data_IF_623381189665
#
_entry.id   IF_623381189665
#
_cell.length_a   1.000
_cell.length_b   1.000
_cell.length_c   1.000
_cell.angle_alpha   90.00
_cell.angle_beta   90.00
_cell.angle_gamma   90.00
#
_symmetry.space_group_name_H-M   'P 1'
#
loop_
_entity.id
_entity.type
_entity.pdbx_description
1 polymer ?
#
# COMPACT_ATOMS: atom_id res chain seq x y z
N UNK A 1 20.36 8.72 12.81
CA UNK A 1 19.62 9.90 12.73
C UNK A 1 18.28 9.85 11.88
N UNK A 2 17.38 9.55 12.56
CA UNK A 2 15.90 9.05 11.48
C UNK A 2 14.79 9.97 11.59
N UNK A 3 15.16 10.91 12.84
CA UNK A 3 13.75 11.83 13.34
C UNK A 3 13.59 12.91 12.60
N UNK A 4 14.46 13.27 11.65
CA UNK A 4 14.22 14.45 10.99
C UNK A 4 13.15 14.39 10.19
N UNK A 5 12.84 13.14 9.13
CA UNK A 5 11.66 12.85 8.29
C UNK A 5 10.41 12.64 8.70
N UNK A 6 10.49 11.91 9.96
CA UNK A 6 9.58 12.22 11.25
C UNK A 6 9.01 13.71 11.84
N UNK A 7 9.97 14.42 12.29
CA UNK A 7 9.64 15.57 12.76
C UNK A 7 8.84 16.27 11.32
N UNK A 8 9.38 16.12 10.37
CA UNK A 8 9.03 17.04 9.39
C UNK A 8 7.64 16.87 8.75
N UNK A 9 7.13 15.10 8.73
CA UNK A 9 5.82 14.54 8.46
C UNK A 9 4.41 15.03 9.21
N UNK A 10 5.28 14.89 10.89
CA UNK A 10 4.40 15.55 12.03
C UNK A 10 3.93 17.35 11.60
N UNK A 11 5.06 17.58 11.34
CA UNK A 11 5.08 19.34 10.97
C UNK A 11 4.19 19.66 10.08
N UNK A 12 4.17 18.98 9.14
CA UNK A 12 3.41 18.95 7.72
C UNK A 12 2.03 18.60 8.30
N UNK A 13 1.72 17.49 9.07
CA UNK A 13 0.36 17.15 9.10
C UNK A 13 -0.35 17.91 10.00
N UNK A 14 0.34 18.91 11.28
CA UNK A 14 -0.40 19.92 12.04
C UNK A 14 -0.82 20.92 11.46
N UNK A 15 0.47 21.64 11.16
CA UNK A 15 0.52 23.32 10.30
C UNK A 15 0.82 23.34 8.86
N UNK A 16 0.72 22.09 8.07
CA UNK A 16 0.61 22.37 6.98
C UNK A 16 -0.54 22.89 6.21
N UNK A 17 -0.82 24.00 5.04
CA UNK A 17 -1.71 24.10 4.91
C UNK A 17 -2.90 23.79 4.34
N UNK A 18 -4.08 24.33 4.40
CA UNK A 18 -5.65 23.38 3.87
C UNK A 18 -5.53 23.61 2.80
N UNK A 19 -6.22 22.61 1.44
CA UNK A 19 -6.88 23.15 0.38
C UNK A 19 -7.75 23.82 0.46
N UNK A 20 -8.13 24.36 -0.67
CA UNK A 20 -9.25 25.49 -0.85
C UNK A 20 -10.90 25.05 -0.60
N UNK A 21 -10.73 23.76 -1.25
CA UNK A 21 -11.99 22.97 -2.05
C UNK A 21 -12.16 22.09 -0.50
N UNK A 22 -11.11 21.89 0.23
CA UNK A 22 -11.57 20.05 1.04
C UNK A 22 -11.66 20.95 2.76
N UNK A 23 -10.77 22.01 2.50
CA UNK A 23 -10.38 22.09 4.05
C UNK A 23 -9.90 21.81 5.05
N UNK A 24 -10.17 21.73 6.20
CA UNK A 24 -9.72 21.20 7.23
C UNK A 24 -9.42 19.41 6.85
N UNK A 25 -10.37 18.48 6.13
CA UNK A 25 -10.43 17.64 5.86
C UNK A 25 -9.21 17.23 5.25
N UNK A 26 -8.58 18.04 3.90
CA UNK A 26 -7.37 18.14 3.33
C UNK A 26 -5.99 17.54 4.12
N UNK A 27 -5.78 17.80 4.99
CA UNK A 27 -4.66 17.04 6.33
C UNK A 27 -4.60 15.82 6.32
N UNK A 28 -6.14 14.82 6.31
CA UNK A 28 -6.01 13.99 6.42
C UNK A 28 -5.02 13.07 5.62
N UNK A 29 -5.16 13.69 4.11
CA UNK A 29 -4.14 13.63 2.76
C UNK A 29 -2.45 13.41 3.37
N UNK A 30 -2.02 14.04 4.13
CA UNK A 30 -0.63 14.19 4.95
C UNK A 30 -0.37 12.69 5.86
N UNK A 31 -1.50 12.12 6.31
CA UNK A 31 -1.38 10.89 6.85
C UNK A 31 -1.38 9.49 5.48
N UNK A 32 -2.95 9.91 5.01
CA UNK A 32 -3.48 8.90 4.22
C UNK A 32 -1.91 8.63 2.77
N UNK A 33 -1.53 10.15 2.29
CA UNK A 33 -0.69 9.28 1.65
C UNK A 33 0.67 8.91 1.45
N UNK A 34 1.36 8.94 2.86
CA UNK A 34 2.27 8.34 3.16
C UNK A 34 2.15 7.08 3.75
N UNK A 35 1.09 7.00 4.42
CA UNK A 35 0.75 5.11 4.71
C UNK A 35 0.61 4.57 3.90
N UNK A 36 0.25 5.10 2.57
CA UNK A 36 -0.21 4.09 1.05
C UNK A 36 1.34 3.58 0.25
N UNK A 37 2.36 4.79 0.58
CA UNK A 37 3.44 4.40 0.37
C UNK A 37 4.21 3.67 1.19
N UNK A 38 4.18 3.53 2.26
CA UNK A 38 4.81 2.57 3.37
C UNK A 38 4.57 1.22 2.86
N UNK A 39 2.71 1.13 2.34
CA UNK A 39 1.94 0.19 3.01
C UNK A 39 2.71 -0.72 1.22
N UNK A 40 3.37 0.18 0.34
CA UNK A 40 3.18 -0.25 -0.84
C UNK A 40 4.79 -0.85 -1.45
N UNK A 41 5.68 0.33 -0.33
CA UNK A 41 7.66 -0.30 -0.05
C UNK A 41 7.10 -1.94 0.91
N UNK A 42 6.45 -1.58 1.86
CA UNK A 42 6.25 -2.90 2.59
C UNK A 42 5.87 -4.33 1.63
N UNK A 43 4.89 -4.37 0.74
CA UNK A 43 4.59 -5.24 -0.26
C UNK A 43 5.57 -5.76 -1.10
N UNK A 44 6.19 -4.49 -1.82
CA UNK A 44 7.05 -4.64 -2.57
C UNK A 44 8.62 -5.45 -1.79
N UNK A 45 9.07 -5.30 -0.73
CA UNK A 45 10.04 -5.91 0.43
C UNK A 45 9.52 -7.01 0.88
N UNK A 46 8.27 -7.44 0.89
CA UNK A 46 7.75 -8.77 1.50
C UNK A 46 7.97 -9.71 0.39
N UNK A 47 7.49 -8.95 -1.34
CA UNK A 47 7.46 -9.90 -2.39
C UNK A 47 9.11 -10.26 -2.27
N UNK A 48 10.23 -8.84 -2.53
CA UNK A 48 11.72 -9.47 -2.68
C UNK A 48 12.34 -10.48 -2.20
N UNK A 49 11.97 -10.72 -0.73
CA UNK A 49 12.44 -11.19 -0.08
C UNK A 49 12.08 -12.70 0.18
N UNK A 50 11.03 -12.75 -0.47
CA UNK A 50 9.94 -14.25 -0.19
C UNK A 50 10.80 -15.00 -1.81
N UNK A 51 10.59 -14.27 -3.16
CA UNK A 51 11.88 -14.48 -4.02
C UNK A 51 12.86 -15.03 -3.59
N UNK A 52 13.77 -13.82 -2.86
CA UNK A 52 15.19 -14.13 -2.29
C UNK A 52 15.14 -15.59 -1.35
N UNK A 53 13.74 -15.93 -1.02
CA UNK A 53 14.17 -17.34 0.12
C UNK A 53 14.37 -18.22 -1.06
N UNK A 54 13.08 -18.06 -2.18
CA UNK A 54 12.81 -18.71 -2.84
C UNK A 54 14.45 -19.76 -3.42
N UNK A 55 14.55 -19.07 -4.50
CA UNK A 55 15.86 -19.06 -4.99
C UNK A 55 17.27 -19.53 -3.72
N UNK A 56 17.44 -18.92 -2.69
CA UNK A 56 18.86 -18.85 -1.80
C UNK A 56 18.76 -20.38 -0.72
N UNK A 57 17.42 -20.28 -0.15
CA UNK A 57 16.70 -20.83 0.92
C UNK A 57 17.35 -20.33 2.39
N UNK A 58 18.05 -19.39 2.15
CA UNK A 58 18.13 -18.44 3.74
C UNK A 58 17.35 -18.19 4.72
N UNK A 59 17.38 -19.02 5.24
CA UNK A 59 15.98 -18.46 7.07
C UNK A 59 15.99 -16.83 6.96
N UNK A 60 17.01 -16.44 6.78
CA UNK A 60 17.55 -14.65 7.00
C UNK A 60 16.44 -13.97 6.31
N UNK A 61 15.94 -14.70 5.21
CA UNK A 61 15.45 -13.56 3.77
C UNK A 61 13.97 -14.19 4.14
N UNK A 62 13.60 -15.09 4.87
CA UNK A 62 12.18 -15.36 5.16
C UNK A 62 11.56 -14.75 6.49
N UNK A 63 12.52 -14.37 7.38
CA UNK A 63 12.25 -13.53 8.87
C UNK A 63 11.85 -11.84 8.17
N UNK A 64 12.71 -11.60 7.08
CA UNK A 64 12.77 -10.35 6.75
C UNK A 64 11.17 -10.25 5.91
N UNK A 65 10.74 -11.09 5.23
CA UNK A 65 9.30 -11.06 4.43
C UNK A 65 8.49 -11.19 5.47
N UNK A 66 8.38 -11.80 6.31
CA UNK A 66 7.39 -11.81 7.55
C UNK A 66 7.11 -10.59 7.93
N UNK A 67 8.30 -10.03 8.56
CA UNK A 67 8.49 -9.17 9.23
C UNK A 67 7.37 -7.55 8.52
N UNK A 68 8.22 -7.33 7.12
CA UNK A 68 7.44 -6.94 6.29
C UNK A 68 6.27 -6.42 6.30
N UNK A 69 5.61 -8.14 5.99
CA UNK A 69 3.98 -8.14 5.88
C UNK A 69 3.56 -7.65 7.09
N UNK A 70 3.96 -8.51 7.88
CA UNK A 70 3.22 -7.75 9.42
C UNK A 70 2.88 -6.46 9.13
N UNK A 71 4.11 -5.41 9.24
CA UNK A 71 4.25 -4.08 9.20
C UNK A 71 3.46 -3.01 7.95
N UNK A 72 3.26 -4.17 6.90
CA UNK A 72 2.33 -3.75 5.74
C UNK A 72 0.57 -3.98 5.99
N UNK A 73 0.68 -4.92 6.51
CA UNK A 73 -0.90 -5.03 7.18
C UNK A 73 -1.12 -3.71 7.90
N UNK A 74 -0.74 -3.66 8.86
CA UNK A 74 -0.90 -2.39 9.85
C UNK A 74 -0.87 -0.91 8.90
N UNK A 75 -0.44 -0.54 8.07
CA UNK A 75 -0.22 0.65 7.16
C UNK A 75 -0.88 0.50 6.03
N UNK A 76 -1.73 -0.58 5.21
CA UNK A 76 -2.49 -1.13 4.88
C UNK A 76 -3.47 -0.39 5.13
N UNK A 77 -4.05 -1.41 6.63
CA UNK A 77 -5.28 -0.92 6.96
C UNK A 77 -5.64 0.60 7.57
N UNK A 78 -4.03 1.09 8.16
CA UNK A 78 -4.69 2.47 8.46
C UNK A 78 -5.05 3.54 7.03
N UNK A 79 -4.23 2.99 5.89
CA UNK A 79 -4.63 3.63 4.71
C UNK A 79 -6.29 3.55 4.56
N UNK A 80 -6.76 2.69 4.35
CA UNK A 80 -7.82 2.34 4.22
C UNK A 80 -8.89 2.99 5.06
N UNK A 81 -8.91 2.68 6.08
CA UNK A 81 -9.76 3.12 7.12
C UNK A 81 -9.41 5.57 6.59
N UNK A 82 -8.71 5.74 6.86
CA UNK A 82 -8.37 7.32 6.63
C UNK A 82 -8.99 7.45 5.41
N UNK A 83 -8.57 6.70 4.14
CA UNK A 83 -8.76 6.89 2.77
C UNK A 83 -10.15 6.99 2.80
N UNK A 84 -11.40 5.78 3.23
CA UNK A 84 -12.84 5.95 3.35
C UNK A 84 -13.26 7.00 4.42
N UNK A 85 -12.52 7.53 4.87
CA UNK A 85 -13.07 8.82 6.02
C UNK A 85 -12.78 9.94 5.22
N UNK A 86 -11.85 10.03 4.53
CA UNK A 86 -11.46 11.43 3.57
C UNK A 86 -12.75 11.37 2.19
N UNK A 87 -12.87 10.11 2.11
CA UNK A 87 -13.87 10.17 0.75
C UNK A 87 -15.01 10.25 1.34
N UNK A 88 -15.88 9.77 2.68
CA UNK A 88 -16.86 10.25 3.22
C UNK A 88 -17.06 11.83 3.32
N UNK A 89 -16.08 12.52 3.15
CA UNK A 89 -16.11 14.09 3.49
C UNK A 89 -16.34 14.77 2.41
N UNK A 90 -14.85 14.13 1.35
CA UNK A 90 -14.86 14.62 0.19
C UNK A 90 -16.00 14.37 -0.84
N UNK A 91 -16.79 13.02 -0.74
CA UNK A 91 -17.71 12.37 -2.41
C UNK A 91 -18.90 11.96 -1.03
N UNK A 92 -19.06 12.50 -0.41
CA UNK A 92 -20.24 11.72 0.59
C UNK A 92 -20.31 10.40 0.85
N UNK A 93 -19.38 9.31 0.40
CA UNK A 93 -19.44 7.81 0.59
C UNK A 93 -18.40 7.48 1.25
N UNK A 94 -18.31 6.32 1.74
CA UNK A 94 -17.48 5.85 2.00
C UNK A 94 -16.41 5.13 1.33
N UNK A 95 -16.74 4.16 0.16
CA UNK A 95 -16.26 3.57 -0.96
C UNK A 95 -16.83 3.66 -2.29
N UNK A 96 -16.20 4.05 -2.96
CA UNK A 96 -16.75 4.16 -4.66
C UNK A 96 -15.74 2.95 -5.27
N UNK A 97 -16.65 1.61 -5.29
CA UNK A 97 -17.19 0.38 -6.39
C UNK A 97 -16.35 0.72 -7.76
N UNK A 98 -16.59 1.39 -8.34
CA UNK A 98 -15.80 1.70 -9.77
C UNK A 98 -14.45 2.60 -9.64
N UNK A 99 -13.75 2.97 -8.38
CA UNK A 99 -12.64 3.03 -8.11
C UNK A 99 -11.61 2.56 -8.31
N UNK A 100 -10.73 2.02 -9.02
CA UNK A 100 -9.81 0.67 -9.08
C UNK A 100 -9.03 0.76 -7.80
N UNK A 101 -8.00 2.34 -7.75
CA UNK A 101 -7.41 2.22 -6.75
C UNK A 101 -8.20 1.78 -5.25
N UNK A 102 -8.71 2.54 -5.16
CA UNK A 102 -9.89 2.27 -3.85
C UNK A 102 -9.62 0.41 -3.59
N UNK A 103 -10.30 -0.11 -4.64
CA UNK A 103 -10.60 -1.80 -4.97
C UNK A 103 -9.19 -2.58 -4.65
N UNK A 104 -8.01 -1.96 -5.20
CA UNK A 104 -7.16 -2.71 -5.55
C UNK A 104 -5.95 -2.62 -4.06
N UNK A 105 -6.24 -1.61 -3.34
CA UNK A 105 -5.52 -1.48 -1.83
C UNK A 105 -6.45 -2.05 -1.13
N UNK A 106 -7.95 -2.02 -0.84
CA UNK A 106 -8.48 -3.48 -0.40
C UNK A 106 -7.74 -4.80 -0.70
N UNK A 107 -7.75 -5.06 -1.81
CA UNK A 107 -7.30 -6.23 -2.73
C UNK A 107 -5.60 -6.72 -1.63
N UNK A 108 -5.28 -5.81 -1.99
CA UNK A 108 -3.98 -5.48 -1.06
C UNK A 108 -3.58 -6.25 0.38
N UNK A 109 -4.78 -5.31 1.23
CA UNK A 109 -4.63 -5.80 2.10
C UNK A 109 -5.14 -7.36 2.39
N UNK A 110 -6.19 -8.27 1.96
CA UNK A 110 -6.15 -9.63 1.18
C UNK A 110 -5.58 -10.04 1.31
N UNK A 111 -4.29 -9.79 0.02
CA UNK A 111 -2.90 -10.45 -0.08
C UNK A 111 -2.11 -10.49 0.33
N UNK A 112 -2.08 -9.93 1.96
CA UNK A 112 -1.19 -9.58 2.96
C UNK A 112 -1.47 -10.80 3.75
N UNK A 113 -3.10 -10.20 4.47
CA UNK A 113 -3.87 -11.67 5.38
C UNK A 113 -3.53 -13.06 4.72
N UNK A 114 -3.71 -12.96 3.41
CA UNK A 114 -3.30 -14.15 3.17
C UNK A 114 -1.86 -15.08 3.17
N UNK A 115 -1.32 -13.80 2.30
CA UNK A 115 0.07 -14.17 2.98
C UNK A 115 0.88 -15.08 4.55
N UNK A 116 -0.06 -13.89 5.56
CA UNK A 116 0.28 -14.88 6.92
C UNK A 116 -0.22 -15.33 7.50
N UNK A 117 -1.51 -15.61 6.71
CA UNK A 117 -2.38 -16.82 7.02
C UNK A 117 -1.87 -18.09 6.30
N UNK A 118 -1.40 -17.90 5.49
CA UNK A 118 -0.98 -19.05 4.62
C UNK A 118 0.50 -19.71 5.77
N UNK A 119 1.36 -18.77 6.36
CA UNK A 119 2.09 -19.16 7.17
C UNK A 119 1.86 -19.64 8.11
N UNK A 120 0.49 -19.67 8.89
CA UNK A 120 -0.05 -20.34 10.25
C UNK A 120 -0.53 -21.85 10.09
N UNK A 121 -0.99 -22.20 8.81
CA UNK A 121 -1.66 -23.40 8.11
C UNK A 121 -0.52 -24.86 8.17
N UNK A 122 0.55 -24.40 7.87
CA UNK A 122 1.78 -24.97 7.53
C UNK A 122 2.71 -25.62 8.60
N UNK A 123 3.15 -26.43 9.03
CA UNK A 123 4.51 -26.58 10.29
C UNK A 123 5.57 -27.25 9.58
N UNK A 124 5.59 -27.10 8.06
CA UNK A 124 6.71 -27.15 7.06
C UNK A 124 7.05 -25.90 6.80
N UNK A 125 7.75 -25.34 6.99
CA UNK A 125 8.49 -23.85 6.46
C UNK A 125 9.03 -23.77 5.22
N UNK A 126 8.76 -24.70 4.65
CA UNK A 126 9.71 -25.61 3.05
C UNK A 126 8.19 -24.90 1.82
N UNK A 127 6.95 -25.86 2.40
CA UNK A 127 6.08 -25.86 1.40
C UNK A 127 5.36 -24.47 1.79
N UNK A 128 5.47 -24.01 2.83
CA UNK A 128 4.56 -22.70 3.18
C UNK A 128 5.37 -21.61 2.17
N UNK A 129 6.61 -21.41 2.48
CA UNK A 129 6.93 -20.30 1.80
C UNK A 129 7.25 -20.21 -0.01
N UNK A 130 6.87 -21.80 -0.27
CA UNK A 130 6.61 -21.98 -1.92
C UNK A 130 5.25 -21.32 -2.38
N UNK A 131 4.29 -21.53 -1.86
CA UNK A 131 2.84 -20.82 -1.97
C UNK A 131 2.59 -19.60 -1.61
N UNK A 132 3.33 -19.57 -0.38
CA UNK A 132 3.05 -17.93 -0.31
C UNK A 132 3.63 -17.01 -1.17
N UNK A 133 5.06 -17.41 -1.62
CA UNK A 133 5.79 -16.96 -3.10
C UNK A 133 5.00 -16.60 -4.52
N UNK A 134 3.96 -17.30 -4.32
CA UNK A 134 2.89 -17.21 -5.98
C UNK A 134 2.20 -16.00 -5.48
N UNK A 135 1.34 -16.05 -4.17
CA UNK A 135 0.68 -15.04 -3.41
C UNK A 135 1.73 -13.54 -3.65
N UNK A 136 2.88 -13.23 -3.09
CA UNK A 136 3.48 -12.35 -3.38
C UNK A 136 3.98 -11.82 -4.68
N UNK A 137 4.15 -12.77 -5.85
CA UNK A 137 3.97 -12.74 -7.35
C UNK A 137 3.10 -12.38 -7.98
N UNK A 138 2.11 -12.53 -6.88
CA UNK A 138 0.27 -11.75 -7.80
C UNK A 138 0.16 -10.62 -7.57
N UNK A 139 0.82 -10.01 -6.24
CA UNK A 139 0.58 -8.73 -6.13
C UNK A 139 1.71 -7.62 -6.46
N UNK A 140 2.55 -7.78 -7.45
CA UNK A 140 3.26 -7.18 -7.85
C UNK A 140 2.63 -6.74 -8.98
N UNK A 141 1.76 -7.77 -9.75
CA UNK A 141 1.01 -7.36 -10.85
C UNK A 141 0.10 -6.54 -10.20
N UNK A 142 -0.41 -6.28 -9.32
CA UNK A 142 -1.68 -5.29 -8.83
C UNK A 142 -0.67 -3.89 -8.22
N UNK A 143 0.63 -3.65 -8.04
CA UNK A 143 1.11 -2.99 -8.16
C UNK A 143 1.40 -1.77 -9.44
N UNK A 144 1.87 -3.38 -10.40
CA UNK A 144 1.81 -2.11 -11.75
C UNK A 144 0.97 -2.13 -12.49
N UNK A 145 -0.66 -2.90 -11.92
CA UNK A 145 -1.91 -2.28 -12.39
C UNK A 145 -1.72 -0.70 -12.04
N UNK A 146 -1.62 -0.34 -10.47
CA UNK A 146 -2.30 0.43 -10.03
C UNK A 146 -1.23 1.82 -10.58
N UNK A 147 -0.05 1.41 -10.84
CA UNK A 147 1.00 2.65 -11.40
C UNK A 147 0.47 2.81 -12.84
N UNK A 148 0.22 1.90 -13.78
CA UNK A 148 -0.04 2.01 -14.85
C UNK A 148 -1.78 2.72 -15.15
N UNK A 149 -2.03 2.53 -14.35
CA UNK A 149 -3.96 3.15 -14.03
C UNK A 149 -3.57 4.48 -13.55
N UNK A 150 -2.78 5.17 -12.47
CA UNK A 150 -2.06 6.46 -12.07
C UNK A 150 -1.62 7.31 -13.44
N UNK A 151 -0.53 6.87 -14.14
CA UNK A 151 -0.15 7.18 -15.08
C UNK A 151 -0.88 7.70 -16.35
N UNK A 152 -1.45 6.14 -16.57
CA UNK A 152 -2.89 6.23 -17.57
C UNK A 152 -3.78 7.36 -17.93
N UNK A 153 -3.94 7.55 -15.97
CA UNK A 153 -5.24 8.53 -15.76
C UNK A 153 -4.86 9.78 -16.14
N UNK A 154 -3.12 10.19 -15.43
CA UNK A 154 -2.78 11.36 -15.42
C UNK A 154 -2.18 11.83 -17.05
N UNK A 155 -2.27 11.00 -17.99
CA UNK A 155 -1.85 10.81 -19.33
C UNK A 155 -3.20 12.00 -20.49
N UNK A 156 -4.70 11.20 -19.52
CA UNK A 156 -5.97 11.25 -20.50
C UNK A 156 -6.06 12.70 -19.62
N UNK A 157 -5.73 13.29 -18.49
CA UNK A 157 -5.93 14.55 -18.21
C UNK A 157 -4.32 15.67 -18.32
N UNK A 158 -3.85 14.95 -18.97
CA UNK A 158 -2.35 16.23 -19.26
C UNK A 158 -2.72 16.34 -21.14
N UNK A 159 -2.89 15.59 -21.50
CA UNK A 159 -3.25 15.39 -22.79
C UNK A 159 -4.34 16.72 -23.58
N UNK A 160 -5.76 16.57 -22.90
CA UNK A 160 -6.47 17.68 -23.41
C UNK A 160 -6.27 18.98 -23.33
N UNK A 161 -4.85 19.38 -22.12
CA UNK A 161 -4.56 20.53 -21.46
C UNK A 161 -3.25 21.44 -22.61
N UNK A 162 -3.06 20.35 -23.85
CA UNK A 162 -2.22 20.72 -24.66
C UNK A 162 -2.57 21.34 -25.61
N UNK A 163 -4.29 20.96 -26.21
CA UNK A 163 -4.86 21.15 -27.48
C UNK A 163 -6.37 21.90 -27.37
N UNK A 164 -6.11 23.10 -26.15
CA UNK A 164 -7.43 24.25 -26.18
C UNK A 164 -6.35 25.39 -26.01
#
# INVERSE_FOLDING_TARGET
MLYGPLVVWLGLSFFGPYDVTQGIYSKLLYIHVPTVWVAYLGYTLTFVYSVLYFFTKKHKFDSLAVSNAKSGVVFTVITLLAGSYWGKQTWGTWWVWGDARLNLTAILLLVYLGYIASRQFNKDLGKTARNSSFIGIFGVIQILTYNFYFVFILSQIAIPALFI
#
